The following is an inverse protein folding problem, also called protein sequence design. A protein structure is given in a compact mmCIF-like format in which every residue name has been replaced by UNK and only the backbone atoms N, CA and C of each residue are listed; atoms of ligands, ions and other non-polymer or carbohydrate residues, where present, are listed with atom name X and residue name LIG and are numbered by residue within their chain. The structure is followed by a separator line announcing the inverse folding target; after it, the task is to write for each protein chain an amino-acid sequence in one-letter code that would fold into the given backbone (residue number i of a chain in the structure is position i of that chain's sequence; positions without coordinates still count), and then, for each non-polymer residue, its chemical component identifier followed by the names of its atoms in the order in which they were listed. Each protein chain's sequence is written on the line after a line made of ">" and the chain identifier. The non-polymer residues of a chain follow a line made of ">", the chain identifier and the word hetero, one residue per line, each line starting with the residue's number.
data_IF_183857002855
#
_entry.id   IF_183857002855
#
_cell.length_a   1.000
_cell.length_b   1.000
_cell.length_c   1.000
_cell.angle_alpha   90.00
_cell.angle_beta   90.00
_cell.angle_gamma   90.00
#
_symmetry.space_group_name_H-M   'P 1'
#
loop_
_entity.id
_entity.type
_entity.pdbx_description
1 polymer ?
#
# COMPACT_ATOMS: atom_id res chain seq x y z
N UNK A 1 -21.78 4.11 -6.20
CA UNK A 1 -21.53 4.82 -6.24
C UNK A 1 -19.91 5.65 -6.90
N UNK A 2 -19.34 6.51 -7.67
CA UNK A 2 -18.15 7.00 -7.49
C UNK A 2 -17.46 7.65 -6.82
N UNK A 3 -16.36 7.86 -6.29
CA UNK A 3 -15.72 8.63 -5.12
C UNK A 3 -14.55 8.96 -5.83
N UNK A 4 -14.61 9.74 -6.66
CA UNK A 4 -13.18 10.43 -7.08
C UNK A 4 -12.15 10.78 -6.08
N UNK A 5 -11.05 10.07 -6.00
CA UNK A 5 -9.76 11.23 -5.09
C UNK A 5 -9.83 12.40 -5.45
N UNK A 6 -8.96 12.99 -4.32
CA UNK A 6 -8.58 15.02 -4.52
C UNK A 6 -7.29 14.99 -4.98
N UNK A 7 -5.97 13.17 -4.78
CA UNK A 7 -4.48 13.80 -4.74
C UNK A 7 -4.11 14.27 -5.68
N UNK A 8 -4.94 14.67 -6.91
CA UNK A 8 -4.54 15.12 -8.02
C UNK A 8 -3.56 14.09 -9.06
N UNK A 9 -2.76 14.14 -9.54
CA UNK A 9 -1.23 13.40 -10.38
C UNK A 9 -0.48 13.21 -9.67
N UNK A 10 -1.09 13.26 -8.10
CA UNK A 10 0.32 12.23 -7.15
C UNK A 10 -0.29 10.79 -6.71
N UNK A 11 0.65 9.30 -7.12
CA UNK A 11 -0.04 8.34 -6.90
C UNK A 11 0.26 7.72 -5.62
N UNK A 12 -0.84 7.08 -5.25
CA UNK A 12 -0.62 6.81 -4.17
C UNK A 12 0.55 6.03 -3.38
N UNK A 13 1.37 5.84 -4.00
CA UNK A 13 2.80 4.61 -3.66
C UNK A 13 3.73 6.07 -3.13
N UNK A 14 3.53 7.29 -4.10
CA UNK A 14 4.17 8.34 -3.53
C UNK A 14 3.59 9.12 -1.91
N UNK A 15 2.36 8.91 -2.41
CA UNK A 15 1.54 9.68 -1.26
C UNK A 15 1.86 9.06 0.32
N UNK A 16 1.64 7.32 0.02
CA UNK A 16 1.92 6.82 1.17
C UNK A 16 3.72 6.79 1.56
N UNK A 17 4.66 6.67 0.73
CA UNK A 17 6.04 7.49 1.06
C UNK A 17 5.97 8.50 1.64
N UNK A 18 5.01 9.72 1.11
CA UNK A 18 5.34 10.85 2.25
C UNK A 18 4.22 11.26 3.86
N UNK A 19 3.85 10.12 3.69
CA UNK A 19 2.69 10.46 4.79
C UNK A 19 3.31 9.46 5.65
N UNK A 20 4.25 7.81 5.43
CA UNK A 20 5.24 7.19 6.32
C UNK A 20 6.32 8.08 6.78
N UNK A 21 6.77 9.10 5.97
CA UNK A 21 7.91 10.07 6.25
C UNK A 21 7.86 11.25 7.15
N UNK A 22 6.41 11.58 7.23
CA UNK A 22 6.10 12.80 8.32
C UNK A 22 5.39 11.76 9.53
N UNK A 23 5.38 11.01 9.56
CA UNK A 23 4.27 9.99 10.50
C UNK A 23 5.36 8.84 11.73
N UNK A 24 6.20 8.75 10.76
CA UNK A 24 7.62 7.95 11.01
C UNK A 24 6.65 6.16 11.05
N UNK A 25 5.18 6.30 11.05
CA UNK A 25 4.08 4.76 10.73
C UNK A 25 3.48 4.72 9.44
N UNK A 26 3.38 3.82 9.00
CA UNK A 26 2.66 3.28 7.56
C UNK A 26 1.32 3.50 7.77
N UNK A 27 0.68 4.70 6.71
CA UNK A 27 -1.06 4.82 6.83
C UNK A 27 -1.63 3.44 6.70
N UNK A 28 -2.78 3.79 7.59
CA UNK A 28 -3.83 2.40 7.36
C UNK A 28 -4.61 2.85 6.33
N UNK A 29 -5.51 1.71 5.52
CA UNK A 29 -6.69 1.82 4.37
C UNK A 29 -7.20 2.79 4.51
N UNK A 30 -7.91 3.24 5.87
CA UNK A 30 -9.14 4.08 6.58
C UNK A 30 -8.33 5.58 6.54
N UNK A 31 -7.52 5.69 7.33
CA UNK A 31 -6.29 6.53 7.37
C UNK A 31 -6.55 7.36 5.21
N UNK A 32 -5.74 6.31 4.64
CA UNK A 32 -5.32 6.68 3.27
C UNK A 32 -6.71 6.78 2.45
N UNK A 33 -8.05 6.76 2.95
CA UNK A 33 -9.22 6.73 1.91
C UNK A 33 -9.62 8.85 2.86
N UNK A 34 -9.66 8.36 4.13
CA UNK A 34 -9.65 9.39 4.32
C UNK A 34 -9.01 11.22 4.09
N UNK A 35 -7.93 10.96 4.42
CA UNK A 35 -7.02 11.61 3.67
C UNK A 35 -6.83 12.13 2.05
N UNK A 36 -7.34 11.50 1.58
CA UNK A 36 -7.86 11.32 -0.57
C UNK A 36 -8.83 11.62 -0.68
N UNK A 37 -9.75 11.43 0.11
CA UNK A 37 -11.37 12.25 -0.37
C UNK A 37 -11.38 13.12 0.44
N UNK A 38 -10.49 13.77 1.10
CA UNK A 38 -10.62 15.31 1.60
C UNK A 38 -10.17 16.55 0.53
N UNK A 39 -10.56 17.26 0.29
CA UNK A 39 -10.50 18.54 -0.28
C UNK A 39 -9.51 19.38 0.80
N UNK A 40 -8.74 20.04 0.26
CA UNK A 40 -8.12 21.03 0.77
C UNK A 40 -9.04 22.21 1.70
N UNK A 41 -10.49 22.32 1.61
CA UNK A 41 -10.93 23.02 1.84
C UNK A 41 -12.02 22.40 3.67
N UNK A 42 -11.18 21.29 3.56
CA UNK A 42 -11.82 20.30 4.62
C UNK A 42 -12.97 19.60 4.52
N UNK A 43 -13.78 20.12 3.20
CA UNK A 43 -15.02 19.11 2.97
C UNK A 43 -14.71 17.89 2.10
N UNK A 44 -15.32 16.63 2.37
CA UNK A 44 -15.43 15.66 1.04
C UNK A 44 -15.77 15.74 -0.21
N UNK A 45 -15.06 14.94 -0.69
CA UNK A 45 -15.27 14.60 -2.26
C UNK A 45 -16.93 14.92 -2.51
N UNK A 46 -17.97 14.19 -2.03
CA UNK A 46 -19.30 13.72 -2.55
C UNK A 46 -20.16 13.03 -1.27
N UNK A 47 -21.22 13.05 -0.88
CA UNK A 47 -22.04 12.91 0.37
C UNK A 47 -21.99 11.09 0.46
N UNK A 48 -21.64 10.67 -0.73
CA UNK A 48 -21.41 8.93 -0.17
C UNK A 48 -19.80 9.01 0.53
N UNK A 49 -18.90 9.80 0.25
CA UNK A 49 -18.07 10.01 0.61
C UNK A 49 -18.11 10.48 2.10
N UNK A 50 -18.54 10.97 2.55
CA UNK A 50 -18.77 11.67 3.83
C UNK A 50 -19.56 10.89 4.30
N UNK A 51 -20.38 10.27 3.94
CA UNK A 51 -21.38 9.40 4.94
C UNK A 51 -20.82 8.06 5.32
N UNK A 52 -19.88 7.48 4.61
CA UNK A 52 -18.37 6.48 5.29
C UNK A 52 -18.00 6.81 5.98
N UNK A 53 -16.94 7.81 5.92
CA UNK A 53 -16.31 8.35 7.07
C UNK A 53 -16.78 8.91 8.48
N UNK A 54 -18.28 9.14 8.32
CA UNK A 54 -19.08 9.55 9.38
C UNK A 54 -18.94 7.87 9.88
N UNK A 55 -19.87 7.43 9.70
CA UNK A 55 -19.96 5.55 10.05
C UNK A 55 -18.58 5.28 10.41
N UNK A 56 -17.19 5.68 9.85
CA UNK A 56 -16.13 4.85 10.33
C UNK A 56 -15.64 5.40 11.09
N UNK A 57 -16.18 7.07 11.49
CA UNK A 57 -15.36 7.56 12.79
C UNK A 57 -16.66 7.08 14.13
N UNK A 58 -18.28 6.89 13.78
CA UNK A 58 -19.05 6.52 15.02
C UNK A 58 -18.21 4.98 15.59
N UNK A 59 -17.82 3.82 14.48
CA UNK A 59 -17.60 2.89 14.28
C UNK A 59 -16.29 2.66 15.54
N UNK A 60 -15.54 3.47 15.10
CA UNK A 60 -13.83 4.06 16.05
C UNK A 60 -13.94 3.93 17.41
N UNK A 61 -15.11 4.98 17.77
CA UNK A 61 -15.79 5.56 18.87
C UNK A 61 -15.90 4.41 20.04
N UNK A 62 -17.19 3.67 19.13
CA UNK A 62 -17.21 2.56 19.53
C UNK A 62 -16.69 1.10 20.04
N UNK A 63 -15.04 1.17 19.88
CA UNK A 63 -14.11 1.14 20.50
C UNK A 63 -14.00 -0.67 20.77
N UNK A 64 -14.29 -1.41 19.62
CA UNK A 64 -14.32 -2.94 19.29
C UNK A 64 -13.55 -3.03 18.18
N UNK A 65 -13.13 -2.61 17.55
CA UNK A 65 -12.65 -2.78 15.86
C UNK A 65 -11.41 -2.51 15.25
N UNK A 66 -10.39 -3.19 14.58
CA UNK A 66 -9.16 -2.66 14.19
C UNK A 66 -9.63 -1.80 12.72
N UNK A 67 -9.22 -0.61 12.38
CA UNK A 67 -9.14 0.26 11.04
C UNK A 67 -9.43 -0.78 10.36
N UNK A 68 -8.65 -1.79 10.36
CA UNK A 68 -8.65 -2.74 8.59
C UNK A 68 -10.43 -3.45 8.82
N UNK A 69 -11.03 -3.86 9.66
CA UNK A 69 -12.14 -4.60 9.77
C UNK A 69 -12.98 -3.17 9.57
N UNK A 70 -13.30 -2.20 10.53
CA UNK A 70 -13.88 -0.76 10.12
C UNK A 70 -14.03 -0.56 8.29
N UNK A 71 -12.99 -0.31 7.85
CA UNK A 71 -12.72 -0.70 6.33
C UNK A 71 -13.55 -1.51 5.48
N UNK A 72 -13.40 -3.09 5.65
CA UNK A 72 -14.20 -3.76 4.74
C UNK A 72 -15.55 -3.47 5.54
N UNK A 73 -15.95 -3.21 6.56
CA UNK A 73 -17.57 -3.54 6.62
C UNK A 73 -18.21 -2.26 5.65
N UNK A 74 -17.36 -1.09 5.43
CA UNK A 74 -17.68 0.09 4.64
C UNK A 74 -17.77 0.04 3.57
N UNK A 75 -16.58 -0.82 3.00
CA UNK A 75 -16.68 -0.62 1.72
C UNK A 75 -16.48 -2.12 1.15
N UNK A 76 -17.07 -3.04 2.04
CA UNK A 76 -17.08 -4.80 1.85
C UNK A 76 -15.48 -5.51 1.17
N UNK A 77 -15.22 -6.70 1.36
CA UNK A 77 -14.14 -7.26 2.05
C UNK A 77 -13.66 -6.93 0.42
N UNK A 78 -12.13 -7.28 0.44
CA UNK A 78 -11.59 -7.14 -0.68
C UNK A 78 -11.46 -8.39 -1.42
N UNK A 79 -11.49 -8.15 -3.05
CA UNK A 79 -11.54 -8.95 -3.89
C UNK A 79 -10.35 -9.88 -3.84
N UNK A 80 -11.03 -11.13 -3.92
CA UNK A 80 -9.45 -12.54 -3.81
C UNK A 80 -8.53 -12.15 -5.28
N UNK A 81 -7.11 -11.99 -5.19
CA UNK A 81 -6.40 -12.50 -5.95
C UNK A 81 -6.15 -10.21 -6.64
N UNK A 82 -6.63 -9.46 -5.80
CA UNK A 82 -6.12 -7.96 -5.67
C UNK A 82 -5.17 -7.56 -5.31
N UNK A 83 -4.08 -7.02 -5.73
CA UNK A 83 -2.81 -7.23 -5.39
C UNK A 83 -2.76 -5.49 -4.84
N UNK A 84 -2.51 -5.13 -3.44
CA UNK A 84 -2.42 -3.51 -3.24
C UNK A 84 -1.04 -2.78 -4.22
N UNK A 85 -1.41 -1.94 -4.52
CA UNK A 85 -0.10 -0.97 -5.08
C UNK A 85 0.64 0.00 -4.76
N UNK A 86 0.15 0.23 -3.28
CA UNK A 86 0.75 0.86 -2.54
C UNK A 86 2.09 1.28 -2.48
N UNK A 87 2.70 0.25 -2.54
CA UNK A 87 4.22 0.28 -2.29
C UNK A 87 5.22 1.00 -3.79
N UNK A 88 6.23 1.77 -3.57
CA UNK A 88 6.95 1.88 -4.64
C UNK A 88 7.60 0.53 -5.59
N UNK A 89 6.99 0.11 -6.76
CA UNK A 89 7.08 -0.99 -7.60
C UNK A 89 8.95 -1.09 -7.84
N UNK A 90 9.19 -2.16 -8.87
CA UNK A 90 10.36 -1.79 -9.27
C UNK A 90 10.65 -0.95 -9.79
N UNK A 91 11.39 0.00 -10.48
CA UNK A 91 11.85 0.99 -11.02
C UNK A 91 12.28 0.46 -12.52
N UNK A 92 11.99 0.53 -13.85
CA UNK A 92 12.90 0.03 -14.57
C UNK A 92 14.38 0.34 -14.71
N UNK A 93 14.71 1.56 -14.40
CA UNK A 93 16.35 2.14 -14.24
C UNK A 93 16.67 1.72 -12.90
N UNK A 94 16.33 0.57 -12.12
CA UNK A 94 16.55 -0.22 -10.75
C UNK A 94 17.74 -1.64 -12.11
N UNK A 95 16.40 -2.09 -12.27
CA UNK A 95 16.71 -3.17 -13.09
C UNK A 95 17.73 -3.14 -14.79
N UNK A 96 17.04 -2.25 -15.48
CA UNK A 96 17.69 -1.99 -16.51
C UNK A 96 19.13 -0.94 -16.62
N UNK A 97 20.36 -1.80 -16.01
CA UNK A 97 21.11 -1.00 -16.28
C UNK A 97 21.28 -0.79 -17.66
N UNK A 98 21.51 1.09 -18.08
CA UNK A 98 22.25 1.32 -19.29
C UNK A 98 23.35 1.08 -19.91
N UNK A 99 23.06 0.19 -21.05
CA UNK A 99 24.69 -0.04 -21.76
C UNK A 99 24.81 1.36 -22.33
N UNK A 100 25.47 2.03 -22.16
CA UNK A 100 26.80 2.40 -22.32
C UNK A 100 27.89 3.35 -21.63
N UNK A 101 28.77 3.53 -22.42
CA UNK A 101 29.68 3.93 -21.64
C UNK A 101 30.08 5.18 -20.85
N UNK A 102 29.83 5.39 -19.50
CA UNK A 102 30.15 6.67 -18.80
C UNK A 102 29.27 6.08 -17.25
N UNK A 103 29.47 4.59 -16.95
CA UNK A 103 29.01 4.84 -15.41
C UNK A 103 30.70 4.97 -13.95
N UNK A 104 30.22 6.17 -13.69
CA UNK A 104 30.98 6.84 -12.49
C UNK A 104 29.96 6.85 -11.11
N UNK A 105 29.71 6.51 -10.17
CA UNK A 105 29.49 7.02 -8.53
C UNK A 105 28.06 6.53 -8.88
N UNK A 106 27.11 6.99 -9.14
CA UNK A 106 25.68 6.41 -9.18
C UNK A 106 24.89 5.16 -8.37
N UNK A 107 25.63 4.52 -9.42
CA UNK A 107 24.99 2.78 -8.62
C UNK A 107 25.77 1.97 -8.16
N UNK A 108 26.91 2.35 -7.37
CA UNK A 108 27.70 1.89 -6.45
C UNK A 108 26.92 2.26 -4.77
N UNK A 109 26.54 4.04 -4.80
CA UNK A 109 25.66 4.80 -3.54
C UNK A 109 24.32 3.51 -3.17
N UNK A 110 23.50 3.37 -4.37
CA UNK A 110 22.22 2.72 -4.74
C UNK A 110 22.34 1.44 -3.39
N UNK A 111 23.66 0.58 -3.98
CA UNK A 111 23.71 -0.65 -3.69
C UNK A 111 24.38 -0.40 -2.29
N UNK A 112 25.13 0.06 -1.90
CA UNK A 112 25.01 0.20 -0.76
C UNK A 112 24.29 0.70 0.26
N UNK A 113 23.15 2.07 0.11
CA UNK A 113 21.71 2.18 0.60
C UNK A 113 21.18 0.65 0.59
N UNK A 114 21.16 -0.01 -0.01
CA UNK A 114 20.31 -1.51 0.35
C UNK A 114 21.56 -2.59 1.20
N UNK A 115 22.84 -2.16 1.62
CA UNK A 115 23.22 -3.27 2.24
C UNK A 115 23.03 -2.72 3.66
N UNK A 116 23.05 -1.23 3.86
CA UNK A 116 22.84 -1.33 5.18
C UNK A 116 21.53 -1.06 5.75
N UNK A 117 20.37 -1.43 5.25
CA UNK A 117 18.95 -1.71 4.84
C UNK A 117 19.29 -3.40 5.75
N UNK A 118 19.69 -4.05 7.18
CA UNK A 118 19.68 -5.49 7.68
C UNK A 118 18.93 -6.18 7.21
N UNK A 119 19.15 -7.27 7.49
CA UNK A 119 17.87 -8.79 7.06
C UNK A 119 16.95 -8.54 7.50
N UNK A 120 15.64 -8.43 6.73
CA UNK A 120 14.36 -8.24 7.32
C UNK A 120 14.24 -9.83 7.17
N UNK A 121 14.25 -9.94 8.18
CA UNK A 121 13.46 -11.33 8.72
C UNK A 121 12.56 -11.93 8.88
N UNK A 122 12.03 -12.44 7.67
CA UNK A 122 10.87 -12.71 7.46
C UNK A 122 10.35 -13.92 6.87
N UNK A 123 10.16 -14.88 7.66
CA UNK A 123 10.66 -16.45 7.31
C UNK A 123 9.17 -16.62 5.97
N UNK A 124 9.99 -16.62 4.77
CA UNK A 124 9.16 -16.87 3.72
C UNK A 124 9.10 -19.11 3.80
N UNK A 125 8.24 -19.54 4.68
CA UNK A 125 8.10 -20.78 4.66
C UNK A 125 7.58 -21.25 3.21
N UNK A 126 8.91 -22.19 2.47
CA UNK A 126 8.36 -22.56 1.64
C UNK A 126 7.49 -23.83 1.60
N UNK A 127 6.16 -23.62 1.11
CA UNK A 127 5.41 -24.96 1.17
C UNK A 127 5.86 -25.81 0.02
N UNK A 128 6.24 -27.11 0.86
CA UNK A 128 6.96 -28.52 -0.08
C UNK A 128 6.06 -29.51 -0.82
N UNK A 129 5.66 -29.09 -2.12
CA UNK A 129 4.71 -29.67 -3.03
C UNK A 129 5.29 -31.27 -2.02
N UNK A 130 4.07 -31.86 -1.48
CA UNK A 130 3.81 -33.62 -1.67
C UNK A 130 3.47 -33.97 -2.60
N UNK A 131 4.04 -34.57 -4.06
CA UNK A 131 4.01 -35.65 -4.83
C UNK A 131 3.18 -37.00 -4.30
N UNK A 132 1.73 -37.05 -4.26
CA UNK A 132 1.17 -38.35 -3.85
C UNK A 132 1.40 -38.94 -5.82
N UNK A 133 1.65 -40.12 -5.57
CA UNK A 133 1.72 -41.20 -6.27
C UNK A 133 0.54 -41.66 -6.60
N UNK A 134 -0.48 -41.74 -7.71
CA UNK A 134 -1.25 -42.47 -8.27
C UNK A 134 -1.27 -44.08 -8.65
N UNK A 135 -1.67 -44.74 -7.89
CA UNK A 135 -1.41 -46.32 -8.17
C UNK A 135 -2.78 -46.62 -9.09
N UNK A 136 -2.72 -47.34 -10.32
CA UNK A 136 -3.96 -48.15 -10.81
C UNK A 136 -4.01 -49.50 -10.34
N UNK A 137 -5.27 -50.07 -10.13
CA UNK A 137 -6.42 -51.12 -10.11
C UNK A 137 -6.60 -51.35 -11.30
#
# INVERSE_FOLDING_TARGET
>A
MKTPHTCGRMSFARWMTIKTKQTGKEPDRLETFEDTHTRKNGTYVNEYATNLIEKAHTLRKEGSVDNEQIFQKLHGPEHSGRVRCTGLGPTPSTYFVPSSSSVSTNIALHRALLREKGPIEGSFRALSSSSQSVTRG
#
